data_IF_734865400971
#
_entry.id   IF_734865400971
#
_cell.length_a   1.000
_cell.length_b   1.000
_cell.length_c   1.000
_cell.angle_alpha   90.00
_cell.angle_beta   90.00
_cell.angle_gamma   90.00
#
_symmetry.space_group_name_H-M   'P 1'
#
loop_
_entity.id
_entity.type
_entity.pdbx_description
1 polymer ?
#
# COMPACT_ATOMS: atom_id res chain seq x y z
N UNK A 1 0.56 -12.16 -15.55
CA UNK A 1 -0.39 -11.57 -16.26
C UNK A 1 -1.28 -11.22 -15.06
N UNK A 2 -1.43 -9.95 -14.69
CA UNK A 2 -2.20 -9.06 -13.81
C UNK A 2 -3.85 -9.79 -13.79
N UNK A 3 -4.08 -9.37 -12.58
CA UNK A 3 -5.71 -9.75 -12.64
C UNK A 3 -6.85 -8.83 -11.91
N UNK A 4 -8.05 -8.75 -12.20
CA UNK A 4 -8.73 -7.60 -12.21
C UNK A 4 -9.13 -8.23 -10.34
N UNK A 5 -9.19 -6.92 -9.32
CA UNK A 5 -9.45 -7.16 -8.02
C UNK A 5 -10.95 -5.86 -8.14
N UNK A 6 -11.92 -6.62 -7.98
CA UNK A 6 -13.51 -5.66 -7.82
C UNK A 6 -13.74 -5.90 -6.11
N UNK A 7 -14.25 -4.80 -5.18
CA UNK A 7 -14.30 -4.45 -4.04
C UNK A 7 -15.58 -3.92 -4.24
N UNK A 8 -16.64 -4.65 -4.19
CA UNK A 8 -18.16 -3.43 -3.69
C UNK A 8 -19.07 -3.47 -2.45
N UNK A 9 -19.04 -2.42 -1.49
CA UNK A 9 -20.06 -1.95 -0.50
C UNK A 9 -18.95 -2.71 0.69
N UNK A 10 -17.51 -2.80 0.61
CA UNK A 10 -16.87 -3.06 1.60
C UNK A 10 -16.90 -2.44 2.98
N UNK A 11 -17.66 -2.80 4.51
CA UNK A 11 -17.50 -2.09 5.79
C UNK A 11 -16.68 -3.23 6.58
N UNK A 12 -16.31 -2.50 6.95
CA UNK A 12 -14.80 -3.01 8.54
C UNK A 12 -15.13 -2.26 9.36
N UNK A 13 -15.40 -3.16 11.00
CA UNK A 13 -15.19 -2.46 11.88
C UNK A 13 -14.86 -3.37 13.08
N UNK A 14 -14.16 -3.35 13.98
CA UNK A 14 -13.63 -3.43 15.25
C UNK A 14 -14.47 -3.06 16.38
N UNK A 15 -14.98 -3.88 17.05
CA UNK A 15 -15.91 -4.11 17.94
C UNK A 15 -16.98 -2.93 17.40
N UNK A 16 -17.19 -1.62 18.15
CA UNK A 16 -17.59 -0.47 18.01
C UNK A 16 -17.12 0.69 16.87
N UNK A 17 -16.03 0.37 17.07
CA UNK A 17 -14.98 1.51 15.91
C UNK A 17 -15.36 0.87 14.51
N UNK A 18 -16.07 1.71 13.46
CA UNK A 18 -15.98 1.54 11.95
C UNK A 18 -14.94 1.68 11.89
N UNK A 19 -14.05 1.14 10.86
CA UNK A 19 -12.66 1.78 9.31
C UNK A 19 -12.73 2.50 8.69
N UNK A 20 -13.99 1.76 8.03
CA UNK A 20 -14.34 1.80 6.55
C UNK A 20 -15.84 1.21 5.95
N UNK A 21 -16.53 2.21 5.60
CA UNK A 21 -17.61 1.85 5.03
C UNK A 21 -18.24 2.11 3.63
N UNK A 22 -18.93 1.21 3.09
CA UNK A 22 -18.95 1.34 1.79
C UNK A 22 -17.99 1.19 0.84
N UNK A 23 -16.47 0.97 0.78
CA UNK A 23 -15.82 0.75 -0.12
C UNK A 23 -15.80 0.37 -1.11
N UNK A 24 -15.62 0.87 -2.27
CA UNK A 24 -15.93 0.42 -3.54
C UNK A 24 -15.14 0.84 -4.45
N UNK A 25 -14.21 0.29 -5.54
CA UNK A 25 -13.47 0.20 -5.79
C UNK A 25 -12.82 -0.82 -7.28
N UNK A 26 -12.86 -0.57 -8.73
CA UNK A 26 -11.89 -1.58 -8.99
C UNK A 26 -10.17 -1.05 -9.11
N UNK A 27 -9.62 -2.63 -8.95
CA UNK A 27 -7.89 -2.53 -9.43
C UNK A 27 -7.78 -3.07 -10.72
N UNK A 28 -7.64 -2.25 -11.78
CA UNK A 28 -7.27 -2.94 -13.28
C UNK A 28 -6.19 -3.88 -12.96
N UNK A 29 -6.33 -4.73 -14.28
CA UNK A 29 -5.61 -5.85 -14.00
C UNK A 29 -4.21 -5.21 -14.65
N UNK A 30 -2.89 -5.43 -14.37
CA UNK A 30 -1.30 -5.23 -14.98
C UNK A 30 -1.66 -3.75 -14.07
N UNK A 31 -2.28 -3.60 -13.70
CA UNK A 31 -1.87 -1.78 -13.13
C UNK A 31 -1.26 -1.50 -12.28
N UNK A 32 -0.53 -0.44 -11.41
CA UNK A 32 0.07 0.15 -10.23
C UNK A 32 -1.53 0.72 -9.54
N UNK A 33 -1.76 0.65 -8.55
CA UNK A 33 -2.59 1.38 -8.17
C UNK A 33 -2.35 2.28 -6.62
N UNK A 34 -2.44 3.33 -6.44
CA UNK A 34 -1.97 4.02 -4.96
C UNK A 34 -2.80 4.19 -3.91
N UNK A 35 -3.20 3.67 -3.00
CA UNK A 35 -3.99 4.36 -2.44
C UNK A 35 -3.61 5.31 -0.97
N UNK A 36 -3.92 6.16 -0.89
CA UNK A 36 -3.65 7.41 -0.04
C UNK A 36 -4.31 7.49 1.01
N UNK A 37 -4.00 8.08 2.32
CA UNK A 37 -4.52 8.61 3.34
C UNK A 37 -3.77 9.06 4.24
N UNK A 38 -4.45 9.79 5.39
CA UNK A 38 -3.62 9.66 6.76
C UNK A 38 -3.59 8.57 8.01
N UNK A 39 -2.22 8.88 8.60
CA UNK A 39 -2.22 8.00 9.02
C UNK A 39 -3.27 7.42 9.93
N UNK A 40 -3.72 5.63 10.56
CA UNK A 40 -4.89 5.67 11.12
C UNK A 40 -6.50 5.24 10.11
N UNK A 41 -6.37 5.93 8.79
CA UNK A 41 -7.19 5.96 8.10
C UNK A 41 -7.91 4.04 7.58
N UNK A 42 -7.33 3.24 8.16
CA UNK A 42 -7.56 1.82 7.88
C UNK A 42 -6.70 1.23 6.78
N UNK A 43 -5.87 1.90 6.15
CA UNK A 43 -4.86 1.21 4.70
C UNK A 43 -4.81 0.01 4.75
N UNK A 44 -3.69 -0.27 6.01
CA UNK A 44 -3.04 -1.66 6.25
C UNK A 44 -4.45 -2.96 6.32
N UNK A 45 -5.47 -1.90 7.13
CA UNK A 45 -6.82 -2.89 7.16
C UNK A 45 -7.39 -3.42 6.10
N UNK A 46 -7.24 -2.62 5.12
CA UNK A 46 -7.68 -2.73 3.99
C UNK A 46 -6.54 -3.88 2.57
N UNK A 47 -5.84 -4.03 3.01
CA UNK A 47 -4.24 -4.74 2.05
C UNK A 47 -5.08 -5.92 3.11
N UNK A 48 -4.95 -6.27 4.16
CA UNK A 48 -5.09 -7.49 4.96
C UNK A 48 -6.77 -7.92 4.68
N UNK A 49 -7.66 -7.27 4.18
CA UNK A 49 -9.23 -7.47 3.72
C UNK A 49 -8.72 -8.27 2.28
N UNK A 50 -7.78 -7.38 1.89
CA UNK A 50 -8.07 -7.85 0.33
C UNK A 50 -7.51 -9.57 0.26
N UNK A 51 -6.52 -10.15 1.33
CA UNK A 51 -5.83 -10.95 1.12
C UNK A 51 -6.53 -12.23 1.81
N UNK A 52 -7.79 -11.59 2.64
CA UNK A 52 -8.73 -12.39 3.36
C UNK A 52 -8.02 -12.85 4.85
N UNK A 53 -7.15 -12.12 4.87
CA UNK A 53 -6.63 -12.31 6.45
C UNK A 53 -7.82 -11.06 7.67
N UNK A 54 -8.37 -10.23 7.13
CA UNK A 54 -9.24 -9.92 7.76
C UNK A 54 -10.94 -10.23 7.17
N UNK A 55 -11.95 -10.73 7.36
CA UNK A 55 -12.92 -10.69 6.90
C UNK A 55 -14.33 -9.67 7.26
N UNK A 56 -14.07 -8.65 6.44
CA UNK A 56 -15.11 -7.40 6.11
C UNK A 56 -17.02 -8.13 7.07
N UNK A 57 -17.22 -7.21 7.46
CA UNK A 57 -18.61 -7.68 7.90
C UNK A 57 -19.78 -7.37 6.68
N UNK A 58 -19.52 -6.34 5.83
CA UNK A 58 -20.28 -6.17 4.80
C UNK A 58 -19.61 -6.21 3.14
N UNK A 59 -20.51 -6.29 2.23
CA UNK A 59 -19.80 -6.21 0.56
C UNK A 59 -18.82 -7.42 0.31
N UNK A 60 -18.44 -7.25 -1.02
CA UNK A 60 -17.46 -8.39 -1.42
C UNK A 60 -16.44 -7.99 -2.02
N UNK A 61 -15.31 -8.95 -2.02
CA UNK A 61 -14.45 -9.06 -2.89
C UNK A 61 -13.94 -9.56 -4.03
N UNK A 62 -14.09 -9.33 -5.04
CA UNK A 62 -14.21 -10.69 -6.69
C UNK A 62 -12.64 -10.36 -6.69
N UNK A 63 -12.06 -11.67 -6.90
CA UNK A 63 -10.66 -12.04 -7.70
C UNK A 63 -10.98 -13.53 -8.76
N UNK A 64 -10.72 -13.08 -9.88
CA UNK A 64 -11.06 -14.18 -11.07
C UNK A 64 -12.69 -14.49 -10.85
N UNK A 65 -13.59 -14.29 -10.46
CA UNK A 65 -14.87 -14.31 -9.91
C UNK A 65 -15.49 -14.67 -9.13
N UNK A 66 -14.11 -15.30 -7.62
CA UNK A 66 -14.48 -15.93 -6.68
C UNK A 66 -14.48 -14.43 -5.37
N UNK A 67 -15.48 -14.42 -5.07
CA UNK A 67 -15.55 -13.65 -3.37
C UNK A 67 -15.15 -14.20 -2.82
N UNK A 68 -13.80 -13.56 -2.12
CA UNK A 68 -13.04 -13.98 -1.43
C UNK A 68 -13.95 -14.19 0.47
N UNK A 69 -14.86 -13.23 0.78
CA UNK A 69 -15.54 -12.93 1.46
C UNK A 69 -16.39 -14.20 2.24
N UNK A 70 -16.47 -14.93 1.03
CA UNK A 70 -17.79 -16.02 1.00
C UNK A 70 -17.53 -17.67 0.21
N UNK A 71 -16.05 -17.46 0.12
CA UNK A 71 -15.69 -18.75 -0.90
C UNK A 71 -15.29 -19.52 0.54
N UNK A 72 -15.12 -20.72 0.01
CA UNK A 72 -14.70 -21.69 1.36
C UNK A 72 -12.62 -21.67 1.28
N UNK A 73 -12.37 -22.09 2.58
CA UNK A 73 -11.08 -21.89 3.10
C UNK A 73 -10.16 -22.73 2.14
N UNK A 74 -11.05 -23.68 1.28
CA UNK A 74 -9.47 -24.54 0.35
C UNK A 74 -9.67 -23.27 -1.15
N UNK A 75 -10.71 -22.92 -1.45
CA UNK A 75 -10.45 -21.75 -2.30
C UNK A 75 -9.73 -20.39 -1.85
N UNK A 76 -10.07 -19.74 -0.77
CA UNK A 76 -9.57 -18.62 -0.62
C UNK A 76 -8.06 -19.52 -0.24
N UNK A 77 -7.44 -20.55 0.26
CA UNK A 77 -5.94 -20.76 -0.14
C UNK A 77 -5.34 -20.59 -1.12
N UNK A 78 -5.99 -20.93 -2.27
CA UNK A 78 -5.53 -21.46 -3.69
C UNK A 78 -5.56 -20.15 -4.13
N UNK A 79 -6.30 -18.65 -3.65
CA UNK A 79 -6.72 -17.30 -4.44
C UNK A 79 -4.98 -16.48 -3.86
N UNK A 80 -4.91 -16.85 -2.72
CA UNK A 80 -3.86 -16.35 -1.70
C UNK A 80 -2.05 -16.80 -2.45
N UNK A 81 -2.21 -18.01 -2.95
CA UNK A 81 -0.75 -18.45 -3.69
C UNK A 81 -1.02 -16.89 -5.21
N UNK A 82 -1.91 -16.38 -5.67
CA UNK A 82 -1.81 -15.25 -6.21
C UNK A 82 -1.02 -14.15 -5.98
N UNK A 83 -1.39 -13.42 -4.53
CA UNK A 83 -0.51 -12.62 -3.99
C UNK A 83 0.99 -12.72 -3.70
N UNK A 84 1.41 -11.84 -3.92
CA UNK A 84 2.93 -10.72 -2.99
C UNK A 84 2.43 -10.25 -2.13
N UNK A 85 2.84 -10.22 -1.18
CA UNK A 85 2.63 -9.11 0.22
C UNK A 85 4.06 -8.52 0.71
N UNK A 86 4.19 -7.57 0.53
CA UNK A 86 5.38 -6.51 1.11
C UNK A 86 4.54 -5.96 2.24
N UNK A 87 5.15 -6.52 3.60
CA UNK A 87 4.69 -5.28 4.41
C UNK A 87 5.33 -4.43 4.92
N UNK A 88 5.28 -3.33 5.59
CA UNK A 88 6.01 -2.05 6.38
C UNK A 88 7.42 -2.32 6.25
N UNK A 89 7.92 -3.74 7.55
CA UNK A 89 8.61 -3.87 7.70
C UNK A 89 9.89 -5.21 7.04
N UNK A 90 8.87 -5.55 5.67
CA UNK A 90 9.36 -6.59 4.69
C UNK A 90 9.17 -8.19 5.68
N UNK A 91 8.45 -7.55 7.14
CA UNK A 91 8.25 -8.58 7.89
C UNK A 91 9.04 -10.25 7.83
N UNK A 92 10.27 -10.29 7.36
CA UNK A 92 11.36 -11.22 7.32
C UNK A 92 11.52 -11.98 8.96
N UNK A 93 11.48 -13.32 8.61
CA UNK A 93 12.18 -14.42 9.86
C UNK A 93 13.28 -13.75 10.54
N UNK A 94 13.52 -13.13 11.50
CA UNK A 94 14.81 -12.95 11.89
C UNK A 94 15.94 -14.09 12.06
N UNK A 95 15.39 -15.14 12.45
CA UNK A 95 16.49 -16.44 12.57
C UNK A 95 16.44 -16.87 11.19
N UNK A 96 16.16 -16.38 10.24
CA UNK A 96 16.55 -17.02 8.87
C UNK A 96 17.58 -15.68 7.92
N UNK A 97 18.31 -16.38 7.27
CA UNK A 97 19.25 -15.52 6.51
C UNK A 97 18.35 -15.09 5.17
N UNK A 98 18.89 -14.29 3.97
CA UNK A 98 17.72 -13.48 3.17
C UNK A 98 17.30 -14.44 2.19
N UNK A 99 18.56 -15.46 1.96
CA UNK A 99 18.22 -16.28 1.25
C UNK A 99 17.07 -17.54 1.64
N UNK A 100 17.26 -17.64 2.60
CA UNK A 100 16.20 -18.75 3.67
C UNK A 100 14.73 -17.69 3.39
N UNK A 101 14.69 -16.96 3.85
CA UNK A 101 13.46 -15.84 4.01
C UNK A 101 12.86 -15.52 2.63
N UNK A 102 13.76 -16.06 1.06
CA UNK A 102 13.19 -15.85 -0.09
C UNK A 102 12.60 -16.92 -0.24
N UNK A 103 13.19 -18.35 0.02
CA UNK A 103 13.24 -19.87 -0.65
C UNK A 103 12.17 -20.16 0.00
N UNK A 104 11.81 -19.71 1.42
CA UNK A 104 10.48 -19.96 2.37
C UNK A 104 9.02 -20.37 1.59
N UNK A 105 8.78 -19.43 0.81
CA UNK A 105 7.68 -19.25 0.03
C UNK A 105 7.44 -20.41 -1.00
N UNK A 106 8.70 -21.07 -1.72
CA UNK A 106 8.94 -21.64 -2.52
C UNK A 106 9.02 -23.33 -2.14
N UNK A 107 9.48 -23.61 -1.24
CA UNK A 107 10.09 -24.67 -0.24
C UNK A 107 8.20 -25.17 0.05
N UNK A 108 7.47 -24.06 0.94
CA UNK A 108 6.22 -24.23 1.34
C UNK A 108 5.06 -24.75 0.45
N UNK A 109 5.32 -24.02 -0.79
CA UNK A 109 3.91 -23.97 -1.91
C UNK A 109 4.49 -24.55 -2.86
N UNK A 110 5.55 -25.08 -3.35
CA UNK A 110 6.30 -26.08 -4.41
C UNK A 110 6.81 -26.80 -4.19
N UNK A 111 7.01 -28.15 -5.57
CA UNK A 111 7.46 -29.13 -5.43
C UNK A 111 8.73 -29.21 -6.02
N UNK A 112 9.40 -27.87 -6.31
CA UNK A 112 10.85 -27.96 -6.65
C UNK A 112 12.19 -28.07 -6.27
N UNK A 113 13.25 -28.42 -6.90
CA UNK A 113 14.43 -29.29 -6.65
C UNK A 113 14.60 -27.96 -6.05
N UNK A 114 16.20 -27.74 -4.91
CA UNK A 114 16.82 -27.05 -4.30
C UNK A 114 17.47 -26.14 -5.31
N UNK A 115 18.27 -26.80 -6.46
CA UNK A 115 18.92 -26.26 -7.60
C UNK A 115 17.77 -25.39 -8.35
N UNK A 116 16.29 -25.42 -8.08
CA UNK A 116 15.11 -24.50 -9.22
C UNK A 116 14.80 -23.26 -8.03
N UNK A 117 14.77 -24.09 -6.95
CA UNK A 117 14.61 -22.61 -5.65
C UNK A 117 15.69 -21.55 -5.70
N UNK A 118 16.47 -22.11 -5.96
CA UNK A 118 18.29 -21.55 -5.71
C UNK A 118 18.36 -20.57 -7.02
N UNK A 119 17.91 -20.91 -8.12
CA UNK A 119 17.72 -20.52 -9.72
C UNK A 119 17.09 -19.53 -9.09
N UNK A 120 15.93 -19.40 -9.01
CA UNK A 120 14.56 -18.78 -8.88
C UNK A 120 14.85 -17.51 -7.65
N UNK A 121 15.45 -17.70 -6.59
CA UNK A 121 15.71 -17.21 -5.59
C UNK A 121 16.74 -15.90 -5.43
N UNK A 122 17.71 -16.42 -6.30
CA UNK A 122 19.06 -15.43 -6.74
C UNK A 122 18.63 -14.68 -8.08
N UNK A 123 18.03 -15.28 -8.75
CA UNK A 123 17.15 -14.35 -9.41
C UNK A 123 16.34 -13.12 -9.28
N UNK A 124 15.43 -13.61 -8.39
CA UNK A 124 14.71 -12.50 -7.31
C UNK A 124 15.51 -11.13 -6.73
N UNK A 125 16.37 -12.13 -6.36
CA UNK A 125 17.70 -11.17 -5.21
C UNK A 125 18.52 -10.21 -6.13
N UNK A 126 18.30 -10.54 -7.39
CA UNK A 126 19.24 -9.91 -8.68
C UNK A 126 18.44 -8.42 -8.78
N UNK A 127 17.24 -9.05 -9.61
CA UNK A 127 15.79 -8.04 -10.04
C UNK A 127 16.00 -7.22 -8.72
N UNK A 128 16.04 -7.20 -7.37
CA UNK A 128 15.95 -6.54 -6.35
C UNK A 128 17.48 -5.80 -5.76
N UNK A 129 18.37 -6.04 -6.38
CA UNK A 129 19.48 -5.76 -6.06
C UNK A 129 20.59 -6.00 -5.05
N UNK A 130 20.09 -7.16 -4.11
CA UNK A 130 20.54 -7.99 -3.17
C UNK A 130 21.70 -9.31 -3.47
N UNK A 131 22.14 -9.28 -4.54
CA UNK A 131 23.44 -10.20 -4.53
C UNK A 131 24.75 -9.51 -4.29
N UNK A 132 24.72 -11.06 -3.61
CA UNK A 132 25.95 -11.17 -2.41
C UNK A 132 25.53 -11.00 -0.95
N UNK A 133 24.35 -11.08 -0.66
CA UNK A 133 23.63 -10.53 0.71
C UNK A 133 23.06 -11.78 0.86
N UNK A 134 23.04 -12.86 0.25
CA UNK A 134 22.46 -14.13 0.86
C UNK A 134 22.05 -14.61 1.79
N UNK A 135 23.58 -14.73 2.58
CA UNK A 135 23.72 -14.90 4.11
C UNK A 135 23.19 -14.40 5.06
N UNK A 136 23.09 -13.10 4.84
CA UNK A 136 22.77 -12.13 5.81
C UNK A 136 22.06 -12.22 6.43
N UNK A 137 21.73 -12.04 7.90
CA UNK A 137 20.82 -12.40 8.86
C UNK A 137 19.64 -10.73 8.81
N UNK A 138 18.09 -10.78 8.77
CA UNK A 138 17.90 -9.18 8.65
C UNK A 138 18.23 -8.27 9.87
N UNK A 139 18.88 -8.67 11.24
CA UNK A 139 19.52 -7.78 12.07
C UNK A 139 20.88 -7.09 11.47
N UNK A 140 21.36 -7.74 10.27
CA UNK A 140 22.81 -7.25 9.60
C UNK A 140 22.79 -6.33 8.90
N UNK A 141 21.41 -5.64 7.72
CA UNK A 141 21.21 -5.11 6.92
C UNK A 141 20.43 -4.00 7.21
N UNK A 142 20.30 -3.13 6.42
CA UNK A 142 19.53 -1.66 6.24
C UNK A 142 18.14 -1.63 6.16
N UNK A 143 17.17 -1.01 6.76
CA UNK A 143 15.78 -1.34 6.14
C UNK A 143 15.49 -1.39 5.15
N UNK A 144 15.68 -0.51 3.98
CA UNK A 144 15.88 -0.33 3.23
C UNK A 144 16.32 -1.65 2.31
N UNK A 145 17.31 -2.70 2.28
CA UNK A 145 17.70 -3.99 2.41
C UNK A 145 16.71 -4.97 2.83
N UNK A 146 15.91 -4.98 4.11
CA UNK A 146 14.99 -5.67 4.64
C UNK A 146 13.83 -5.50 3.92
N UNK A 147 13.26 -4.44 2.81
CA UNK A 147 12.12 -3.91 2.33
C UNK A 147 12.52 -4.79 1.01
N UNK A 148 13.22 -4.85 0.28
CA UNK A 148 13.66 -5.29 -0.82
C UNK A 148 13.88 -6.58 -1.07
N UNK A 149 14.32 -7.03 0.14
CA UNK A 149 14.16 -8.83 0.83
C UNK A 149 12.91 -9.23 0.90
N UNK A 150 11.98 -8.77 1.09
CA UNK A 150 10.75 -8.50 1.65
C UNK A 150 9.61 -8.64 0.20
N UNK A 151 10.37 -7.68 -0.22
CA UNK A 151 9.83 -7.43 -2.39
C UNK A 151 10.19 -9.04 -2.56
N UNK A 152 11.56 -9.45 -2.76
CA UNK A 152 11.97 -10.44 -3.27
C UNK A 152 11.14 -11.54 -3.42
N UNK A 153 11.00 -11.84 -1.63
CA UNK A 153 10.19 -13.39 -1.30
C UNK A 153 8.53 -12.88 -1.70
N UNK A 154 8.25 -11.81 -1.74
CA UNK A 154 6.60 -11.52 -2.18
C UNK A 154 6.70 -12.02 -4.31
N UNK A 155 7.68 -11.87 -4.77
CA UNK A 155 7.95 -11.99 -5.88
C UNK A 155 8.35 -13.44 -6.24
N UNK A 156 8.63 -14.78 -5.38
CA UNK A 156 9.06 -15.76 -5.89
C UNK A 156 8.47 -16.86 -6.09
N UNK A 157 6.81 -16.46 -6.22
CA UNK A 157 5.70 -17.83 -6.33
C UNK A 157 4.97 -17.24 -8.18
N UNK A 158 5.89 -15.66 -8.04
CA UNK A 158 5.26 -14.97 -9.61
C UNK A 158 3.75 -14.94 -9.63
N UNK A 159 3.65 -14.08 -8.24
CA UNK A 159 2.09 -13.53 -7.96
C UNK A 159 1.28 -12.61 -9.48
N UNK A 160 0.00 -13.17 -9.50
CA UNK A 160 -0.72 -12.07 -10.44
C UNK A 160 -1.30 -10.49 -9.61
N UNK A 161 -0.77 -10.09 -8.46
CA UNK A 161 -1.36 -9.49 -7.33
C UNK A 161 -0.41 -9.25 -6.74
N UNK A 162 0.35 -7.90 -6.55
CA UNK A 162 1.36 -7.68 -5.47
C UNK A 162 0.61 -6.43 -4.48
N UNK A 163 0.78 -6.16 -3.48
CA UNK A 163 0.35 -5.45 -2.02
C UNK A 163 1.45 -5.24 -1.43
N UNK A 164 1.87 -3.86 -1.17
CA UNK A 164 2.53 -3.14 -0.57
C UNK A 164 2.45 -2.12 0.89
N UNK A 165 2.32 -2.44 1.85
CA UNK A 165 1.89 -1.58 3.19
C UNK A 165 2.94 -0.76 3.44
N UNK A 166 2.70 0.53 2.81
CA UNK A 166 3.97 1.67 3.40
C UNK A 166 5.50 1.16 2.84
N UNK A 167 5.53 0.43 1.73
CA UNK A 167 6.96 0.02 1.42
C UNK A 167 8.19 1.82 1.54
N UNK A 168 7.48 2.62 1.84
CA UNK A 168 9.04 3.50 1.77
C UNK A 168 8.64 4.00 3.34
N UNK A 169 8.13 3.62 4.29
CA UNK A 169 8.28 4.00 5.36
C UNK A 169 9.66 3.73 6.14
N UNK A 170 10.25 4.65 6.65
CA UNK A 170 11.47 4.48 6.97
C UNK A 170 12.83 5.19 6.34
N UNK A 171 12.54 5.02 4.87
CA UNK A 171 13.18 5.55 3.82
C UNK A 171 13.63 6.94 3.82
N UNK A 172 14.52 7.04 3.41
CA UNK A 172 15.24 9.03 3.13
C UNK A 172 14.91 9.16 1.63
N UNK A 173 14.68 10.01 1.27
CA UNK A 173 13.66 10.57 -0.58
C UNK A 173 14.67 10.16 -0.95
N UNK A 174 15.40 9.98 -1.41
CA UNK A 174 16.60 9.14 -2.35
C UNK A 174 16.07 7.60 -2.29
N UNK A 175 16.60 7.04 -1.23
CA UNK A 175 16.30 5.63 -1.43
C UNK A 175 14.82 5.21 -1.82
N UNK A 176 13.40 6.17 -1.18
CA UNK A 176 12.11 5.87 -1.82
C UNK A 176 12.10 6.01 -3.34
N UNK A 177 12.90 7.03 -3.87
CA UNK A 177 12.68 7.49 -5.40
C UNK A 177 13.49 6.30 -6.40
N UNK A 178 14.58 4.99 -5.63
CA UNK A 178 14.87 3.82 -6.17
C UNK A 178 14.19 2.99 -5.82
N UNK A 179 13.49 2.68 -4.85
CA UNK A 179 12.13 1.82 -4.74
C UNK A 179 10.84 1.87 -5.78
N UNK A 180 10.60 3.53 -5.64
CA UNK A 180 9.72 3.58 -6.41
C UNK A 180 9.89 3.35 -7.89
N UNK A 181 11.36 3.68 -8.51
CA UNK A 181 11.82 2.96 -10.03
C UNK A 181 11.68 1.49 -9.74
N UNK A 182 11.99 0.87 -8.91
CA UNK A 182 12.07 -0.68 -8.91
C UNK A 182 10.75 -1.08 -9.24
N UNK A 183 9.55 -0.69 -8.42
CA UNK A 183 8.51 -0.94 -8.62
C UNK A 183 7.63 -0.79 -9.83
N UNK A 184 8.18 0.47 -10.38
CA UNK A 184 7.67 0.32 -11.89
C UNK A 184 8.09 -0.43 -13.16
N UNK A 185 9.30 -0.65 -12.56
CA UNK A 185 10.58 -1.58 -13.35
C UNK A 185 9.85 -3.39 -13.51
N UNK A 186 9.55 -3.62 -11.72
CA UNK A 186 8.95 -4.17 -11.54
C UNK A 186 7.64 -4.64 -12.20
N UNK A 187 6.54 -4.05 -12.29
CA UNK A 187 5.70 -3.86 -13.01
C UNK A 187 5.78 -4.15 -14.10
N UNK A 188 6.40 -3.44 -15.07
CA UNK A 188 6.93 -3.27 -16.65
C UNK A 188 6.77 -4.56 -16.73
N UNK A 189 7.96 -5.51 -16.26
CA UNK A 189 8.45 -6.86 -16.55
C UNK A 189 7.57 -8.09 -16.28
N UNK A 190 6.75 -7.84 -15.03
CA UNK A 190 5.82 -9.07 -14.32
C UNK A 190 4.25 -8.92 -14.92
N UNK A 191 4.13 -7.64 -15.14
CA UNK A 191 2.65 -7.37 -15.45
C UNK A 191 1.57 -8.22 -14.76
N UNK A 192 1.75 -7.38 -13.04
CA UNK A 192 1.16 -7.94 -11.96
C UNK A 192 0.14 -6.88 -11.47
N UNK A 193 -1.13 -7.05 -11.61
CA UNK A 193 -1.89 -6.08 -10.44
C UNK A 193 -0.92 -5.25 -8.88
N UNK A 194 -0.52 -4.23 -9.27
CA UNK A 194 -0.01 -3.38 -8.00
C UNK A 194 -0.97 -2.37 -7.31
N UNK A 195 -0.70 -3.19 -6.04
CA UNK A 195 -1.60 -1.60 -5.08
C UNK A 195 -0.49 -1.91 -4.15
N UNK A 196 0.00 0.01 -4.04
CA UNK A 196 1.28 0.28 -2.90
C UNK A 196 -0.56 1.35 -1.84
N UNK A 197 -0.46 1.09 -0.53
CA UNK A 197 -0.98 1.85 0.50
C UNK A 197 -0.10 3.13 0.95
N UNK A 198 -0.41 3.86 0.95
CA UNK A 198 1.39 4.90 1.28
C UNK A 198 0.24 6.21 2.16
N UNK A 199 1.27 7.20 2.75
CA UNK A 199 0.87 8.48 2.76
C UNK A 199 2.33 9.30 2.08
N UNK A 200 3.30 9.04 1.60
CA UNK A 200 4.14 9.24 0.34
C UNK A 200 3.37 10.26 -0.63
N UNK A 201 3.33 11.39 -0.93
CA UNK A 201 2.85 12.05 -1.83
C UNK A 201 3.80 12.14 -3.30
N UNK A 202 4.85 11.90 -3.06
CA UNK A 202 6.42 12.11 -3.91
C UNK A 202 5.65 10.27 -5.01
N UNK A 203 5.54 9.04 -4.13
CA UNK A 203 5.00 8.12 -4.95
C UNK A 203 3.67 7.94 -5.11
N UNK A 204 2.64 8.58 -4.74
CA UNK A 204 1.10 9.00 -5.34
C UNK A 204 1.65 9.49 -6.48
N UNK A 205 2.57 10.89 -6.53
CA UNK A 205 2.87 11.44 -8.43
C UNK A 205 3.73 10.79 -9.24
N UNK A 206 4.17 9.79 -8.69
CA UNK A 206 5.64 9.56 -9.96
C UNK A 206 5.04 8.30 -10.24
N UNK A 207 4.61 6.96 -9.51
CA UNK A 207 4.63 5.26 -9.66
C UNK A 207 3.30 5.00 -10.13
N UNK A 208 1.79 5.32 -9.80
CA UNK A 208 1.13 4.72 -10.15
C UNK A 208 0.22 5.42 -11.54
N UNK A 209 -0.20 4.17 -11.81
CA UNK A 209 -1.55 4.60 -12.79
C UNK A 209 -3.05 4.62 -12.27
N UNK A 210 -3.59 4.66 -11.40
CA UNK A 210 -4.56 5.29 -10.54
C UNK A 210 -4.44 5.53 -9.09
N UNK A 211 -5.24 6.41 -8.47
CA UNK A 211 -4.89 6.86 -7.31
C UNK A 211 -6.21 6.56 -6.58
N UNK A 212 -6.21 6.60 -5.42
CA UNK A 212 -7.26 6.50 -4.80
C UNK A 212 -7.06 7.35 -2.96
N UNK A 213 -7.87 8.12 -2.66
CA UNK A 213 -8.24 8.50 -1.02
C UNK A 213 -9.17 8.07 0.03
N UNK A 214 -8.58 7.26 1.17
CA UNK A 214 -9.09 7.32 2.21
C UNK A 214 -9.28 8.64 2.74
N UNK A 215 -10.07 8.80 3.60
CA UNK A 215 -10.34 9.16 4.34
C UNK A 215 -12.09 9.53 4.95
N UNK A 216 -11.79 10.01 6.62
CA UNK A 216 -12.88 9.32 7.59
C UNK A 216 -13.98 8.65 7.09
N UNK A 217 -13.43 7.59 6.90
CA UNK A 217 -14.02 5.95 7.01
C UNK A 217 -14.57 5.61 5.80
N UNK A 218 -14.38 6.63 4.31
CA UNK A 218 -14.75 6.22 3.27
C UNK A 218 -13.68 6.27 2.02
N UNK A 219 -13.76 6.19 1.39
CA UNK A 219 -12.66 6.27 -0.24
C UNK A 219 -13.66 7.51 -0.95
N UNK A 220 -12.93 8.31 -0.79
CA UNK A 220 -13.34 10.17 -1.10
C UNK A 220 -13.48 9.80 -2.80
N UNK A 221 -12.09 9.92 -2.75
CA UNK A 221 -12.08 9.00 -4.92
C UNK A 221 -10.87 7.80 -5.32
N UNK A 222 -11.46 7.52 -6.56
CA UNK A 222 -10.00 6.59 -6.52
C UNK A 222 -10.91 6.73 -8.70
N UNK A 223 -9.87 6.93 -8.91
CA UNK A 223 -9.97 6.64 -10.70
C UNK A 223 -7.95 6.86 -11.00
N UNK A 224 -7.90 7.40 -12.47
CA UNK A 224 -6.50 7.54 -12.83
C UNK A 224 -6.01 8.39 -12.29
N UNK A 225 -4.62 8.51 -12.14
CA UNK A 225 -3.64 9.66 -11.16
C UNK A 225 -3.71 11.20 -11.58
N UNK A 226 -4.18 11.29 -12.79
CA UNK A 226 -4.19 12.87 -13.52
C UNK A 226 -5.21 13.31 -13.00
N UNK A 227 -6.46 12.74 -13.43
CA UNK A 227 -7.84 12.96 -12.13
C UNK A 227 -7.67 13.55 -10.67
N UNK A 228 -7.08 13.02 -9.70
CA UNK A 228 -7.07 12.84 -9.15
C UNK A 228 -5.73 14.18 -8.55
N UNK A 229 -4.69 14.05 -9.31
CA UNK A 229 -3.62 14.81 -9.22
C UNK A 229 -4.40 16.35 -9.26
N UNK A 230 -5.37 16.50 -10.04
CA UNK A 230 -6.09 18.00 -10.45
C UNK A 230 -7.38 18.27 -10.18
N UNK A 231 -7.72 17.32 -8.88
CA UNK A 231 -8.99 17.15 -8.51
C UNK A 231 -9.43 18.54 -7.52
N UNK A 232 -10.11 19.03 -7.41
CA UNK A 232 -10.83 20.33 -6.85
C UNK A 232 -11.53 19.91 -5.35
N UNK A 233 -11.25 18.32 -5.13
CA UNK A 233 -12.02 17.96 -4.10
C UNK A 233 -10.84 18.04 -3.15
N UNK A 234 -11.16 18.92 -1.58
CA UNK A 234 -10.56 19.61 -1.03
C UNK A 234 -9.83 18.59 0.01
N UNK A 235 -10.15 17.23 0.93
CA UNK A 235 -9.26 16.29 1.09
C UNK A 235 -7.92 16.11 0.25
N UNK A 236 -8.50 16.13 -1.01
CA UNK A 236 -7.43 15.44 -1.89
C UNK A 236 -6.08 16.37 -2.04
N UNK A 237 -7.19 17.36 -2.37
CA UNK A 237 -6.19 18.95 -2.58
C UNK A 237 -4.84 19.70 -1.45
N UNK A 238 -5.67 19.04 -0.32
CA UNK A 238 -5.25 19.43 0.87
C UNK A 238 -3.63 18.25 1.08
N UNK A 239 -4.35 17.45 0.83
CA UNK A 239 -3.17 16.09 1.18
C UNK A 239 -1.90 15.92 0.42
N UNK A 240 -2.31 16.31 -1.07
CA UNK A 240 -1.56 16.29 -2.22
C UNK A 240 -0.26 17.43 -1.99
N UNK A 241 -0.81 18.36 -1.51
CA UNK A 241 -0.25 19.95 -1.62
C UNK A 241 0.43 19.95 -0.41
N UNK A 242 0.00 19.11 0.66
CA UNK A 242 0.80 19.26 2.14
C UNK A 242 -0.08 20.66 2.65
N UNK A 243 -0.83 20.61 2.54
CA UNK A 243 -1.68 22.18 3.06
C UNK A 243 -1.76 22.32 4.82
N UNK A 244 -1.65 23.18 5.51
CA UNK A 244 -2.24 22.93 6.48
C UNK A 244 -3.66 22.82 6.64
N UNK A 245 -4.31 24.27 6.07
CA UNK A 245 -5.85 24.53 6.15
C UNK A 245 -6.67 23.34 4.85
N UNK A 246 -7.33 22.91 5.99
CA UNK A 246 -8.58 21.94 5.20
C UNK A 246 -9.09 20.95 6.00
N UNK A 247 -9.53 20.08 5.53
CA UNK A 247 -10.63 18.91 6.51
C UNK A 247 -9.77 18.20 6.82
N UNK A 248 -8.52 17.69 6.82
CA UNK A 248 -7.39 17.28 7.32
C UNK A 248 -7.22 17.84 8.85
N UNK A 249 -7.83 17.42 9.57
CA UNK A 249 -6.95 17.61 11.21
C UNK A 249 -5.66 17.68 11.67
N UNK A 250 -5.24 17.79 12.83
CA UNK A 250 -4.25 17.49 13.78
C UNK A 250 -4.69 16.10 14.36
N UNK A 251 -6.31 16.11 14.52
CA UNK A 251 -6.66 14.59 14.61
C UNK A 251 -7.85 14.54 13.93
N UNK A 252 -8.17 13.01 14.01
CA UNK A 252 -8.83 12.44 12.95
C UNK A 252 -10.25 11.98 13.10
N UNK A 253 -10.62 12.59 14.71
CA UNK A 253 -11.43 12.42 15.86
C UNK A 253 -12.26 13.26 15.69
N UNK A 254 -11.63 14.90 15.21
CA UNK A 254 -12.41 16.18 15.43
C UNK A 254 -13.74 15.66 14.52
N UNK A 255 -14.36 16.64 15.18
CA UNK A 255 -15.80 16.72 14.61
C UNK A 255 -15.98 18.07 13.64
N UNK A 256 -16.90 18.34 12.67
CA UNK A 256 -17.26 19.25 11.17
C UNK A 256 -16.93 20.93 12.15
N UNK A 257 -18.01 20.40 13.63
CA UNK A 257 -17.95 21.64 14.13
C UNK A 257 -16.62 22.46 14.75
N UNK A 258 -15.53 21.47 15.38
CA UNK A 258 -14.67 21.73 15.80
C UNK A 258 -13.20 22.19 14.73
N UNK A 259 -13.53 21.72 13.67
CA UNK A 259 -12.70 21.76 12.34
C UNK A 259 -13.09 23.14 11.99
N UNK A 260 -14.66 23.75 12.04
CA UNK A 260 -14.89 25.26 10.98
C UNK A 260 -14.32 26.09 12.46
N UNK A 261 -14.36 25.76 13.71
CA UNK A 261 -14.02 27.02 14.65
C UNK A 261 -12.33 26.93 14.57
N UNK A 262 -11.60 25.70 14.29
CA UNK A 262 -10.08 26.07 14.13
C UNK A 262 -9.90 26.64 12.80
N UNK A 263 -11.03 26.57 11.96
CA UNK A 263 -10.67 27.50 10.35
C UNK A 263 -10.56 28.67 10.77
N UNK A 264 -12.22 29.41 11.65
CA UNK A 264 -12.09 30.24 12.20
C UNK A 264 -11.35 31.31 12.57
N UNK A 265 -10.65 30.65 13.66
CA UNK A 265 -9.34 31.40 14.50
C UNK A 265 -8.09 31.41 13.71
N UNK A 266 -7.85 30.28 12.35
CA UNK A 266 -6.69 30.42 11.54
C UNK A 266 -6.92 31.82 10.87
N UNK A 267 -8.46 31.81 10.32
CA UNK A 267 -8.49 33.02 9.29
C UNK A 267 -8.12 34.31 10.22
N UNK A 268 -8.65 34.38 11.56
CA UNK A 268 -8.95 35.66 12.26
C UNK A 268 -7.41 35.96 12.59
N UNK A 269 -6.61 34.76 12.78
CA UNK A 269 -5.22 35.23 13.58
C UNK A 269 -4.44 36.18 11.87
N UNK A 270 -4.66 35.84 10.47
CA UNK A 270 -4.09 36.01 9.75
C UNK A 270 -4.55 37.91 9.20
N UNK A 271 -5.54 38.36 9.96
CA UNK A 271 -5.84 39.44 9.64
C UNK A 271 -5.64 40.48 10.56
N UNK A 272 -4.33 40.43 11.76
CA UNK A 272 -3.69 41.25 12.34
C UNK A 272 -2.26 41.01 11.70
N UNK A 273 -1.55 41.17 11.11
CA UNK A 273 -0.56 41.10 10.81
C UNK A 273 -0.19 42.39 9.46
N UNK A 274 -1.04 43.29 9.27
CA UNK A 274 -0.35 44.20 8.91
C UNK A 274 0.96 45.09 9.81
N UNK A 275 2.15 44.58 9.43
CA UNK A 275 3.57 45.11 9.91
C UNK A 275 3.57 46.35 9.23
N UNK A 276 3.17 47.35 9.69
CA UNK A 276 3.62 48.80 9.70
C UNK A 276 4.78 48.50 9.24
N UNK A 277 5.05 48.74 8.01
CA UNK A 277 6.79 49.55 7.80
C UNK A 277 6.52 51.02 7.93
N UNK A 278 7.49 51.68 9.02
CA UNK A 278 7.58 52.86 9.08
C UNK A 278 8.43 53.49 10.50
N UNK A 279 9.88 52.93 10.30
CA UNK A 279 10.96 54.25 11.00
C UNK A 279 12.44 53.22 10.49
#
# INVERSE_FOLDING_TARGET
MGVEVVVEGLTKSFGKQTIWQDVSLTLPPGEVSVMLGPSGTGKSVFLKSLVGLLKPEQGKIVINGTDLVRCSEHRLYEIRKMFGVLFQDGALFGSMNLYDNIAFPLREHTRKTEAEVRRIVLEKMEMVGLVGAEKKLPGEISGGMRKRAGLARALVLDPEIILCDEPDSGLDPVRTAYLSQLLIDLNAQIDATILIVTHNINIARTVPDNLGMLFRRELVMFGPREVLLTSDEPVVEQFLNGRRLGPIGMSEEKDQATMAAEQAHADAGHSDGSLDEDV
#
